data_IF_056519306096
#
_entry.id   IF_056519306096
#
_cell.length_a   1.000
_cell.length_b   1.000
_cell.length_c   1.000
_cell.angle_alpha   90.00
_cell.angle_beta   90.00
_cell.angle_gamma   90.00
#
_symmetry.space_group_name_H-M   'P 1'
#
loop_
_entity.id
_entity.type
_entity.pdbx_description
1 polymer ?
#
# COMPACT_ATOMS: atom_id res chain seq x y z
N UNK A 1 -31.21 1.11 0.91
CA UNK A 1 -31.37 0.62 2.55
C UNK A 1 -29.72 0.37 3.04
N UNK A 2 -29.93 0.69 4.20
CA UNK A 2 -28.18 0.45 4.97
C UNK A 2 -27.91 -0.90 4.82
N UNK A 3 -26.92 -1.80 4.47
CA UNK A 3 -26.69 -2.88 4.02
C UNK A 3 -25.72 -3.18 5.60
N UNK A 4 -25.72 -3.54 6.40
CA UNK A 4 -25.33 -3.65 7.37
C UNK A 4 -24.44 -4.96 7.20
N UNK A 5 -23.02 -4.84 7.71
CA UNK A 5 -22.19 -6.78 7.34
C UNK A 5 -21.62 -6.83 8.50
N UNK A 6 -21.79 -8.07 9.44
CA UNK A 6 -21.56 -8.29 10.37
C UNK A 6 -20.37 -9.05 10.69
N UNK A 7 -19.38 -8.38 11.41
CA UNK A 7 -17.94 -8.30 11.74
C UNK A 7 -18.03 -9.59 12.68
N UNK A 8 -18.30 -9.50 14.07
CA UNK A 8 -18.62 -10.79 14.72
C UNK A 8 -18.91 -10.24 16.20
N UNK A 9 -18.93 -11.02 17.32
CA UNK A 9 -19.03 -10.77 18.25
C UNK A 9 -18.57 -9.62 19.35
N UNK A 10 -19.48 -8.34 19.17
CA UNK A 10 -18.71 -6.92 20.19
C UNK A 10 -17.52 -7.12 20.98
N UNK A 11 -17.95 -8.61 22.14
CA UNK A 11 -17.41 -9.01 23.21
C UNK A 11 -15.79 -9.11 22.77
N UNK A 12 -15.67 -9.34 21.77
CA UNK A 12 -14.44 -9.98 20.93
C UNK A 12 -12.92 -8.78 21.02
N UNK A 13 -13.26 -7.08 21.40
CA UNK A 13 -12.76 -6.29 21.35
C UNK A 13 -12.81 -5.68 22.47
N UNK A 14 -12.32 -6.04 23.09
CA UNK A 14 -12.02 -5.10 24.88
C UNK A 14 -11.84 -3.89 25.04
N UNK A 15 -12.58 -2.91 26.11
CA UNK A 15 -12.25 -1.57 25.86
C UNK A 15 -10.90 -1.50 26.14
N UNK A 16 -10.19 -0.61 25.33
CA UNK A 16 -9.09 0.08 25.07
C UNK A 16 -8.08 -0.62 24.24
N UNK A 17 -8.91 -1.79 23.61
CA UNK A 17 -8.12 -2.35 22.33
C UNK A 17 -8.74 -2.18 21.14
N UNK A 18 -7.96 -2.80 19.99
CA UNK A 18 -8.39 -2.34 18.64
C UNK A 18 -8.34 -3.79 17.59
N UNK A 19 -9.17 -4.29 16.94
CA UNK A 19 -9.14 -5.44 16.03
C UNK A 19 -9.07 -4.85 14.45
N UNK A 20 -8.79 -6.04 13.55
CA UNK A 20 -8.54 -5.67 12.00
C UNK A 20 -9.36 -6.44 11.45
N UNK A 21 -10.49 -6.33 10.79
CA UNK A 21 -11.20 -6.83 9.99
C UNK A 21 -11.12 -6.81 8.51
N UNK A 22 -11.38 -7.90 7.63
CA UNK A 22 -11.38 -7.61 5.70
C UNK A 22 -12.74 -7.33 5.66
N UNK A 23 -13.15 -6.57 4.97
CA UNK A 23 -14.60 -6.47 4.20
C UNK A 23 -14.64 -5.94 3.01
N UNK A 24 -15.53 -6.91 2.70
CA UNK A 24 -15.12 -7.06 0.95
C UNK A 24 -14.02 -6.39 0.35
N UNK A 25 -12.71 -7.22 0.66
CA UNK A 25 -11.71 -6.48 0.64
C UNK A 25 -10.83 -5.33 0.94
N UNK A 26 -11.01 -4.89 1.48
CA UNK A 26 -10.60 -3.53 2.41
C UNK A 26 -10.24 -4.09 3.87
N UNK A 27 -9.24 -3.68 4.14
CA UNK A 27 -8.52 -4.02 5.62
C UNK A 27 -9.47 -2.78 6.50
N UNK A 28 -10.36 -3.17 7.25
CA UNK A 28 -10.49 -1.90 8.31
C UNK A 28 -9.78 -2.04 9.72
N UNK A 29 -9.76 -0.94 10.72
CA UNK A 29 -9.28 -1.32 12.04
C UNK A 29 -10.39 -0.50 12.70
N UNK A 30 -10.87 -1.57 13.68
CA UNK A 30 -11.51 -1.51 14.51
C UNK A 30 -10.97 -1.10 16.01
N UNK A 31 -11.55 0.30 16.57
CA UNK A 31 -10.82 0.49 17.93
C UNK A 31 -11.97 0.62 19.05
N UNK A 32 -12.09 0.04 19.67
CA UNK A 32 -12.80 0.58 20.87
C UNK A 32 -12.49 1.06 22.06
N UNK A 33 -12.74 2.28 22.39
CA UNK A 33 -12.09 3.05 22.86
C UNK A 33 -13.13 3.12 23.86
N UNK A 34 -12.56 3.20 25.38
CA UNK A 34 -12.79 3.51 26.83
C UNK A 34 -13.16 4.44 27.14
N UNK A 35 -14.29 4.20 28.28
CA UNK A 35 -14.75 6.09 28.75
C UNK A 35 -15.50 5.57 30.04
N UNK A 36 -14.59 5.12 30.87
CA UNK A 36 -14.04 5.31 32.21
C UNK A 36 -15.82 4.19 32.65
N UNK A 37 -16.45 4.06 33.13
CA UNK A 37 -17.23 3.33 33.67
C UNK A 37 -18.58 2.71 32.36
N UNK A 38 -18.15 3.32 31.23
CA UNK A 38 -19.26 3.49 30.28
C UNK A 38 -18.67 2.31 29.85
N UNK A 39 -19.78 1.84 29.02
CA UNK A 39 -19.41 0.53 28.00
C UNK A 39 -18.55 1.09 26.64
N UNK A 40 -17.88 2.04 26.31
CA UNK A 40 -16.55 2.84 25.73
C UNK A 40 -17.64 2.48 24.19
N UNK A 41 -16.81 3.22 22.93
CA UNK A 41 -17.11 3.55 21.52
C UNK A 41 -16.22 3.16 20.78
N UNK A 42 -17.09 2.31 19.65
CA UNK A 42 -16.72 1.45 18.52
C UNK A 42 -16.43 2.64 17.60
N UNK A 43 -15.01 2.80 16.97
CA UNK A 43 -14.85 3.88 15.81
C UNK A 43 -13.97 2.80 14.73
N UNK A 44 -14.46 2.67 13.62
CA UNK A 44 -14.31 2.08 12.29
C UNK A 44 -13.25 2.94 11.34
N UNK A 45 -12.08 2.96 10.79
CA UNK A 45 -11.19 3.13 9.96
C UNK A 45 -10.87 2.20 8.75
N UNK A 46 -10.65 2.96 7.79
CA UNK A 46 -9.61 2.19 7.01
C UNK A 46 -8.09 2.21 7.56
N UNK A 47 -7.88 1.09 7.40
CA UNK A 47 -6.12 0.58 8.02
C UNK A 47 -5.09 1.34 6.97
N UNK A 48 -5.66 1.16 6.45
CA UNK A 48 -4.36 1.98 5.48
C UNK A 48 -4.38 3.57 6.22
N UNK A 49 -3.17 3.74 6.07
CA UNK A 49 -2.65 5.50 6.46
C UNK A 49 -2.83 6.55 4.49
N UNK A 50 -3.61 7.38 4.46
CA UNK A 50 -3.97 8.07 3.80
C UNK A 50 -2.21 8.47 3.14
N UNK A 51 -1.17 8.31 3.98
CA UNK A 51 0.04 9.42 3.25
C UNK A 51 0.24 7.85 2.14
N UNK A 52 0.78 7.03 2.60
CA UNK A 52 1.55 6.00 2.40
C UNK A 52 1.51 4.47 2.55
N UNK A 53 -0.38 4.09 3.08
CA UNK A 53 -0.92 3.22 3.39
C UNK A 53 -0.60 2.08 4.48
N UNK A 54 0.66 2.38 5.72
CA UNK A 54 1.41 1.78 6.52
C UNK A 54 0.20 1.61 7.37
N UNK A 55 0.18 0.64 8.08
CA UNK A 55 -1.26 0.09 8.66
C UNK A 55 -1.47 0.43 10.13
N UNK A 56 -2.49 1.38 10.25
CA UNK A 56 -2.58 2.10 11.41
C UNK A 56 -2.74 1.47 12.66
N UNK A 57 -3.57 0.16 12.67
CA UNK A 57 -3.81 -0.67 13.44
C UNK A 57 -2.39 -1.57 14.58
N UNK A 58 -1.40 -1.02 13.77
CA UNK A 58 0.01 -1.31 14.18
C UNK A 58 0.52 0.20 14.86
N UNK A 59 -0.01 1.27 14.60
CA UNK A 59 0.46 2.57 15.54
C UNK A 59 -0.12 2.84 17.00
N UNK A 60 1.12 3.31 17.75
CA UNK A 60 0.60 3.52 18.90
C UNK A 60 -0.18 4.47 19.19
N UNK A 61 -0.81 4.84 20.35
CA UNK A 61 -1.74 5.84 20.70
C UNK A 61 -2.96 5.13 21.99
N UNK A 62 -3.18 6.32 22.54
CA UNK A 62 -4.66 6.11 23.54
C UNK A 62 -5.76 6.91 23.24
N UNK A 63 -7.03 6.68 23.97
CA UNK A 63 -8.62 6.91 23.39
C UNK A 63 -8.80 7.34 22.25
N UNK A 64 -9.01 8.28 21.68
CA UNK A 64 -9.25 8.45 20.43
C UNK A 64 -7.78 8.57 19.22
N UNK A 65 -6.54 8.42 19.78
CA UNK A 65 -5.86 8.91 18.77
C UNK A 65 -4.68 7.58 18.62
N UNK A 66 -3.98 7.57 17.29
CA UNK A 66 -3.81 6.51 16.51
C UNK A 66 -2.70 7.25 16.12
N UNK A 67 -1.42 7.04 16.19
CA UNK A 67 0.05 7.73 15.49
C UNK A 67 0.48 6.40 14.50
N UNK A 68 0.56 6.88 13.21
CA UNK A 68 0.70 6.31 12.23
C UNK A 68 2.40 5.84 12.36
N UNK A 69 2.81 3.88 12.71
CA UNK A 69 4.06 3.32 12.78
C UNK A 69 5.30 3.77 11.79
N UNK A 70 4.90 4.55 10.94
CA UNK A 70 5.88 4.87 9.42
C UNK A 70 6.04 6.14 9.43
N UNK A 71 5.81 7.40 9.72
CA UNK A 71 5.93 8.58 9.51
C UNK A 71 5.51 9.45 11.12
N UNK A 72 4.79 8.77 11.95
CA UNK A 72 4.44 9.66 13.17
C UNK A 72 3.48 10.37 13.46
N UNK A 73 2.56 10.44 12.12
CA UNK A 73 1.35 10.85 11.67
C UNK A 73 0.38 11.03 12.75
N UNK A 74 -0.06 11.59 13.54
CA UNK A 74 -1.26 11.38 14.57
C UNK A 74 -2.57 12.26 13.91
N UNK A 75 -3.37 10.85 14.01
CA UNK A 75 -4.80 10.71 13.56
C UNK A 75 -5.81 10.60 15.03
N UNK A 76 -7.54 11.08 14.98
CA UNK A 76 -8.29 11.10 15.58
C UNK A 76 -9.12 9.76 14.85
N UNK A 77 -9.25 9.21 15.55
CA UNK A 77 -10.38 7.86 15.19
C UNK A 77 -11.73 8.34 15.11
N UNK A 78 -12.18 9.02 16.28
CA UNK A 78 -13.34 9.50 16.23
C UNK A 78 -13.64 10.80 15.33
N UNK A 79 -13.15 11.70 15.12
CA UNK A 79 -13.15 12.34 13.99
C UNK A 79 -12.97 12.12 12.45
N UNK A 80 -11.55 11.44 12.64
CA UNK A 80 -10.92 11.37 10.90
C UNK A 80 -9.56 12.36 10.80
N UNK A 81 -9.20 13.55 11.73
CA UNK A 81 -8.52 14.07 11.36
C UNK A 81 -7.33 13.77 11.58
N UNK A 82 -6.55 14.69 10.83
CA UNK A 82 -5.00 14.50 11.33
C UNK A 82 -4.83 15.69 11.68
N UNK A 83 -3.84 15.66 12.80
CA UNK A 83 -3.17 16.73 13.18
C UNK A 83 -2.13 17.13 13.36
N UNK A 84 -1.95 16.87 12.51
CA UNK A 84 -0.37 17.12 11.49
C UNK A 84 -0.23 17.60 10.35
N UNK A 85 -1.50 17.18 9.55
CA UNK A 85 -1.24 17.30 7.98
C UNK A 85 -3.06 17.43 7.55
N UNK A 86 -3.92 18.38 8.25
CA UNK A 86 -5.58 18.63 8.36
C UNK A 86 -6.04 17.79 6.51
N UNK A 87 -5.48 17.34 5.66
CA UNK A 87 -5.47 17.52 4.23
C UNK A 87 -5.59 15.58 3.92
N UNK A 88 -4.85 15.73 5.22
CA UNK A 88 -4.86 13.78 5.03
C UNK A 88 -5.80 13.33 5.66
N UNK A 89 -7.22 13.35 5.84
CA UNK A 89 -7.92 12.50 6.81
C UNK A 89 -8.21 11.23 6.71
N UNK A 90 -8.41 10.72 7.56
CA UNK A 90 -9.00 9.41 7.56
C UNK A 90 -10.30 8.91 7.16
N UNK A 91 -10.08 7.84 6.23
CA UNK A 91 -11.93 7.48 5.89
C UNK A 91 -12.31 6.58 7.29
N UNK A 92 -13.78 6.90 8.01
CA UNK A 92 -13.95 6.43 8.70
C UNK A 92 -15.61 5.43 7.92
N UNK A 93 -15.64 4.28 8.89
CA UNK A 93 -16.68 3.43 8.52
C UNK A 93 -18.12 3.43 10.00
N UNK A 94 -19.15 3.50 9.66
CA UNK A 94 -20.03 3.88 10.60
C UNK A 94 -20.60 2.23 10.71
N UNK A 95 -20.51 2.41 12.46
CA UNK A 95 -20.66 1.06 13.02
C UNK A 95 -22.08 1.27 14.44
N UNK A 96 -22.38 -0.13 14.03
CA UNK A 96 -24.04 -0.29 14.81
C UNK A 96 -23.52 -1.70 15.82
N UNK A 97 -23.52 -1.90 17.08
CA UNK A 97 -24.14 -3.21 17.74
C UNK A 97 -25.48 -3.41 17.81
N UNK A 98 -25.41 -4.49 17.48
CA UNK A 98 -27.29 -4.99 17.29
C UNK A 98 -26.90 -6.36 17.87
N UNK A 99 -27.89 -6.84 19.28
CA UNK A 99 -27.81 -7.79 19.96
C UNK A 99 -26.75 -8.43 20.40
N UNK A 100 -25.51 -7.53 20.33
CA UNK A 100 -23.95 -8.15 20.83
C UNK A 100 -23.40 -9.00 19.65
N UNK A 101 -23.83 -8.30 18.34
CA UNK A 101 -23.19 -8.27 17.00
C UNK A 101 -22.57 -7.05 17.05
N UNK A 102 -21.27 -6.69 16.14
CA UNK A 102 -20.87 -5.82 15.85
C UNK A 102 -21.16 -5.58 14.18
N UNK A 103 -21.76 -4.50 14.16
CA UNK A 103 -21.89 -4.29 12.44
C UNK A 103 -21.39 -2.90 11.91
N UNK A 104 -20.40 -3.40 10.72
CA UNK A 104 -20.65 -1.71 10.10
C UNK A 104 -21.50 -1.69 8.74
N UNK A 105 -21.65 -0.47 8.28
CA UNK A 105 -22.35 -0.16 7.31
C UNK A 105 -21.59 -0.45 5.76
N UNK A 106 -22.41 -1.52 4.94
CA UNK A 106 -22.15 -2.00 3.86
C UNK A 106 -22.23 -1.32 2.81
N UNK A 107 -22.92 0.00 2.99
CA UNK A 107 -22.85 1.05 1.88
C UNK A 107 -21.27 1.84 1.54
N UNK A 108 -20.41 2.08 2.82
CA UNK A 108 -19.00 1.97 2.41
C UNK A 108 -18.38 1.59 1.68
N UNK A 109 -19.15 0.13 1.24
CA UNK A 109 -18.21 -0.82 0.79
C UNK A 109 -18.42 -1.44 -0.61
N UNK A 110 -17.81 -1.30 -2.01
CA UNK A 110 -17.81 -1.56 -3.08
C UNK A 110 -18.39 -3.31 -2.91
N UNK A 111 -19.80 -4.10 -3.28
CA UNK A 111 -19.23 -5.03 -3.96
C UNK A 111 -18.44 -5.54 -4.41
N UNK A 112 -17.37 -6.17 -3.93
CA UNK A 112 -15.94 -7.20 -4.57
C UNK A 112 -17.16 -7.35 -5.90
N UNK A 113 -16.52 -6.99 -6.87
CA UNK A 113 -16.83 -6.99 -8.34
C UNK A 113 -16.89 -8.88 -8.37
N UNK A 114 -17.78 -8.99 -9.26
CA UNK A 114 -17.04 -10.48 -9.73
C UNK A 114 -15.46 -10.57 -9.79
N UNK A 115 -15.17 -11.95 -9.00
CA UNK A 115 -13.80 -11.80 -8.86
C UNK A 115 -12.95 -11.28 -10.11
N UNK A 116 -11.96 -10.49 -9.65
CA UNK A 116 -11.22 -9.43 -10.38
C UNK A 116 -10.53 -10.46 -11.54
N UNK A 117 -10.63 -10.37 -12.99
CA UNK A 117 -10.03 -10.99 -14.16
C UNK A 117 -8.59 -11.25 -13.49
N UNK A 118 -8.21 -11.92 -13.15
CA UNK A 118 -6.67 -11.90 -12.05
C UNK A 118 -5.47 -12.24 -13.39
N UNK A 119 -4.67 -11.66 -13.78
CA UNK A 119 -3.15 -12.35 -14.18
C UNK A 119 -2.06 -12.61 -13.48
N UNK A 120 -1.41 -12.66 -13.35
CA UNK A 120 0.47 -12.96 -13.05
C UNK A 120 1.00 -12.32 -14.17
N UNK A 121 1.45 -11.32 -13.54
CA UNK A 121 2.22 -10.32 -14.84
C UNK A 121 3.40 -10.60 -13.99
N UNK A 122 4.86 -10.22 -15.11
CA UNK A 122 5.83 -9.85 -14.26
C UNK A 122 6.19 -8.39 -15.19
N UNK A 123 6.58 -7.59 -14.21
CA UNK A 123 6.73 -6.24 -14.84
C UNK A 123 8.19 -5.32 -13.89
N UNK A 124 8.01 -4.48 -13.78
CA UNK A 124 9.46 -3.56 -13.80
C UNK A 124 10.42 -4.15 -14.46
N UNK A 125 11.85 -3.21 -14.41
CA UNK A 125 13.02 -3.65 -14.92
C UNK A 125 13.91 -4.98 -14.03
N UNK A 126 13.40 -4.99 -12.42
CA UNK A 126 13.99 -6.13 -11.77
C UNK A 126 13.12 -7.47 -11.70
N UNK A 127 12.04 -7.37 -13.02
CA UNK A 127 11.20 -8.69 -13.15
C UNK A 127 10.52 -9.35 -12.18
N UNK A 128 9.55 -8.42 -11.20
CA UNK A 128 8.29 -8.82 -10.30
C UNK A 128 7.60 -9.19 -10.63
N UNK A 129 6.87 -9.99 -9.90
CA UNK A 129 5.54 -11.41 -10.25
C UNK A 129 4.94 -11.28 -9.18
N UNK A 130 3.52 -10.10 -9.13
CA UNK A 130 2.57 -10.63 -8.81
C UNK A 130 0.85 -10.49 -9.45
N UNK A 131 0.24 -10.14 -9.23
CA UNK A 131 -1.61 -10.18 -9.58
C UNK A 131 -1.97 -9.13 -9.95
N UNK A 132 -2.57 -9.31 -10.91
CA UNK A 132 -3.26 -7.64 -10.90
C UNK A 132 -4.97 -8.02 -11.87
N UNK A 133 -5.47 -7.09 -11.09
CA UNK A 133 -6.75 -7.31 -12.06
C UNK A 133 -7.17 -6.55 -13.03
N UNK A 134 -8.02 -6.66 -14.49
CA UNK A 134 -8.19 -6.70 -15.56
C UNK A 134 -9.76 -6.37 -15.17
N UNK A 135 -10.25 -5.93 -16.40
CA UNK A 135 -12.05 -6.01 -16.29
C UNK A 135 -12.26 -7.30 -17.12
N UNK A 136 -13.57 -7.74 -16.82
CA UNK A 136 -14.06 -9.13 -16.52
C UNK A 136 -13.95 -9.63 -18.43
N UNK A 137 -13.99 -9.02 -19.02
CA UNK A 137 -13.74 -9.41 -20.45
C UNK A 137 -12.59 -9.52 -21.30
N UNK A 138 -11.63 -8.93 -20.80
CA UNK A 138 -10.16 -8.66 -21.18
C UNK A 138 -9.87 -9.78 -21.18
N UNK A 139 -8.70 -10.77 -21.91
CA UNK A 139 -8.10 -11.78 -22.46
C UNK A 139 -6.82 -12.00 -22.87
N UNK A 140 -5.98 -11.49 -21.80
CA UNK A 140 -4.14 -11.28 -22.44
C UNK A 140 -3.53 -12.52 -22.28
N UNK A 141 -3.16 -13.12 -23.51
CA UNK A 141 -2.43 -13.91 -24.18
C UNK A 141 -0.53 -13.96 -23.51
N UNK A 142 -0.51 -14.88 -23.05
CA UNK A 142 0.65 -15.23 -22.21
C UNK A 142 1.87 -14.35 -22.79
N UNK A 143 2.98 -13.86 -22.36
CA UNK A 143 3.70 -12.91 -23.41
C UNK A 143 3.48 -11.79 -23.77
N UNK A 144 1.71 -11.42 -23.86
CA UNK A 144 1.07 -10.01 -23.90
C UNK A 144 2.13 -8.65 -23.07
N UNK A 145 2.54 -7.99 -23.64
CA UNK A 145 2.63 -6.61 -23.18
C UNK A 145 1.57 -6.13 -22.53
N UNK A 146 1.61 -5.32 -21.39
CA UNK A 146 0.65 -4.57 -21.03
C UNK A 146 0.75 -3.55 -19.94
N UNK A 147 0.17 -2.51 -20.07
CA UNK A 147 0.59 -0.85 -18.84
C UNK A 147 -0.27 -1.45 -17.73
N UNK A 148 0.31 -1.37 -16.43
CA UNK A 148 -0.28 -1.49 -15.72
C UNK A 148 0.10 -0.06 -14.63
N UNK A 149 -1.09 -0.41 -13.83
CA UNK A 149 -0.96 1.03 -12.49
C UNK A 149 -0.69 0.53 -11.83
N UNK A 150 0.29 0.98 -10.89
CA UNK A 150 0.96 0.26 -9.48
C UNK A 150 0.40 1.01 -8.50
N UNK A 151 1.33 1.01 -7.38
CA UNK A 151 1.69 1.82 -6.17
C UNK A 151 2.37 2.64 -6.59
N UNK A 152 3.44 2.55 -7.51
CA UNK A 152 4.12 3.45 -7.55
C UNK A 152 3.74 4.35 -8.66
N UNK A 153 3.04 3.76 -9.95
CA UNK A 153 2.69 4.65 -10.65
C UNK A 153 2.57 3.80 -12.04
N UNK A 154 2.45 4.41 -13.37
CA UNK A 154 2.55 3.14 -14.47
C UNK A 154 3.48 2.36 -14.32
N UNK A 155 3.73 0.71 -14.96
CA UNK A 155 4.44 0.39 -15.26
C UNK A 155 4.18 -0.80 -16.49
N UNK A 156 5.20 -1.36 -16.95
CA UNK A 156 4.69 -2.13 -18.39
C UNK A 156 5.39 -3.48 -17.55
N UNK A 157 4.64 -4.21 -17.61
CA UNK A 157 4.41 -5.64 -17.82
C UNK A 157 4.40 -6.24 -18.74
N UNK A 158 4.53 -7.97 -18.85
CA UNK A 158 4.15 -8.99 -19.37
C UNK A 158 3.58 -10.16 -18.66
N UNK A 159 2.14 -10.25 -19.54
CA UNK A 159 1.22 -11.37 -18.64
C UNK A 159 2.20 -12.96 -18.84
N UNK A 160 2.56 -13.46 -17.51
CA UNK A 160 2.52 -14.89 -17.32
C UNK A 160 1.83 -15.85 -17.35
N UNK A 161 0.07 -15.49 -16.96
CA UNK A 161 -0.91 -16.77 -17.19
C UNK A 161 -1.87 -15.94 -16.37
N UNK A 162 -3.17 -16.01 -16.85
CA UNK A 162 -4.82 -16.22 -16.28
C UNK A 162 -4.87 -16.96 -15.11
N UNK A 163 -5.25 -16.02 -14.26
CA UNK A 163 -5.72 -16.63 -12.84
C UNK A 163 -6.98 -17.52 -12.40
N UNK A 164 -7.01 -19.17 -12.76
CA UNK A 164 -8.29 -19.57 -12.64
C UNK A 164 -9.05 -19.16 -11.40
N UNK A 165 -10.40 -19.29 -11.58
CA UNK A 165 -11.10 -19.29 -10.31
C UNK A 165 -10.66 -20.04 -8.93
N UNK A 166 -10.64 -18.90 -8.12
CA UNK A 166 -10.13 -19.33 -6.66
C UNK A 166 -11.29 -19.12 -5.95
N UNK A 167 -11.50 -20.13 -4.73
CA UNK A 167 -12.28 -19.81 -3.56
C UNK A 167 -11.58 -18.98 -2.25
N UNK A 168 -11.13 -18.48 -2.81
CA UNK A 168 -9.66 -17.01 -1.63
C UNK A 168 -8.88 -16.73 -2.92
N UNK A 169 -9.34 -15.90 -4.09
CA UNK A 169 -8.32 -14.84 -4.59
C UNK A 169 -7.16 -14.24 -4.11
N UNK A 170 -6.03 -14.14 -4.55
CA UNK A 170 -5.11 -13.20 -4.06
C UNK A 170 -4.98 -11.81 -3.88
N UNK A 171 -5.08 -10.23 -3.56
CA UNK A 171 -5.18 -9.27 -3.46
C UNK A 171 -4.29 -8.48 -4.88
N UNK A 172 -4.48 -7.99 -5.74
CA UNK A 172 -3.87 -7.63 -6.79
C UNK A 172 -3.08 -6.65 -6.13
N UNK A 173 -1.83 -6.56 -7.09
CA UNK A 173 -0.99 -5.51 -6.44
C UNK A 173 -1.48 -4.41 -7.36
N UNK A 174 -2.66 -3.94 -8.46
CA UNK A 174 -2.80 -2.95 -9.22
C UNK A 174 -3.84 -3.54 -10.30
N UNK A 175 -3.80 -2.84 -11.13
CA UNK A 175 -4.74 -3.31 -12.60
C UNK A 175 -3.95 -3.20 -13.81
N UNK A 176 -4.54 -3.93 -14.95
CA UNK A 176 -4.13 -3.81 -16.02
C UNK A 176 -5.11 -2.88 -16.93
N UNK A 177 -4.43 -2.07 -17.10
CA UNK A 177 -4.74 -0.55 -18.09
C UNK A 177 -4.92 -0.99 -19.32
N UNK A 178 -4.69 -1.36 -20.22
CA UNK A 178 -4.61 -2.02 -21.63
C UNK A 178 -3.59 -3.03 -22.01
N UNK A 179 -3.56 -3.10 -23.08
CA UNK A 179 -2.85 -4.08 -24.18
C UNK A 179 -1.32 -2.63 -24.01
N UNK A 180 -0.49 -2.96 -24.08
CA UNK A 180 1.17 -2.30 -24.67
C UNK A 180 1.34 -2.31 -25.82
N UNK A 181 1.40 -0.89 -26.13
CA UNK A 181 1.44 -0.72 -28.05
C UNK A 181 2.44 -0.45 -28.52
N UNK A 182 2.79 -0.96 -29.83
CA UNK A 182 4.76 0.41 -30.32
C UNK A 182 4.44 1.25 -30.20
N UNK A 183 3.48 2.20 -30.19
CA UNK A 183 4.12 3.36 -29.84
C UNK A 183 4.06 3.83 -28.48
N UNK A 184 3.50 3.28 -27.41
CA UNK A 184 4.24 2.91 -26.37
C UNK A 184 5.90 3.05 -26.32
N UNK A 185 6.25 1.76 -27.02
CA UNK A 185 7.10 0.82 -27.16
C UNK A 185 8.24 2.40 -27.40
N UNK A 186 8.06 2.76 -28.28
CA UNK A 186 8.64 4.39 -28.97
C UNK A 186 8.96 5.49 -27.90
N UNK A 187 8.00 5.46 -27.01
CA UNK A 187 8.37 6.97 -26.06
C UNK A 187 9.29 6.09 -25.15
N UNK A 188 9.49 5.01 -24.50
CA UNK A 188 9.96 4.15 -24.23
C UNK A 188 11.69 4.14 -23.94
N UNK A 189 12.21 4.04 -25.73
CA UNK A 189 13.64 4.15 -26.23
C UNK A 189 14.16 5.87 -26.12
N UNK A 190 12.98 6.23 -25.61
CA UNK A 190 13.73 8.41 -25.95
C UNK A 190 14.41 8.40 -24.18
N UNK A 191 14.23 7.16 -22.96
CA UNK A 191 14.19 7.48 -22.08
C UNK A 191 16.00 6.92 -21.50
N UNK A 192 16.44 5.95 -22.17
CA UNK A 192 17.83 5.32 -21.44
C UNK A 192 18.86 6.17 -20.98
N UNK A 193 18.68 7.58 -21.62
CA UNK A 193 19.63 8.84 -21.37
C UNK A 193 19.55 9.49 -19.92
N UNK A 194 18.01 9.17 -19.36
CA UNK A 194 17.80 9.46 -18.40
C UNK A 194 18.77 8.71 -17.29
N UNK A 195 17.76 7.38 -17.13
CA UNK A 195 18.21 6.57 -16.26
C UNK A 195 19.56 6.30 -15.90
N UNK A 196 20.40 6.40 -17.30
CA UNK A 196 21.58 6.22 -17.05
C UNK A 196 22.52 7.04 -16.05
N UNK A 197 21.95 8.41 -16.31
CA UNK A 197 22.63 9.61 -15.55
C UNK A 197 22.26 9.92 -14.38
N UNK A 198 21.05 9.55 -13.56
CA UNK A 198 20.25 9.90 -12.84
C UNK A 198 21.30 8.42 -11.95
N UNK A 199 21.31 7.30 -12.22
CA UNK A 199 22.31 6.20 -11.90
C UNK A 199 23.52 6.66 -11.28
N UNK A 200 24.43 7.44 -12.24
CA UNK A 200 25.94 7.42 -12.45
C UNK A 200 26.23 8.65 -11.07
N UNK A 201 25.19 9.93 -11.13
CA UNK A 201 25.02 10.82 -10.02
C UNK A 201 25.26 10.41 -8.57
N UNK A 202 23.80 9.24 -8.39
CA UNK A 202 23.45 9.01 -7.36
C UNK A 202 24.90 7.84 -6.86
N UNK A 203 25.65 7.17 -7.66
CA UNK A 203 26.80 6.64 -6.94
C UNK A 203 27.73 7.28 -6.96
N UNK A 204 27.86 8.26 -7.71
CA UNK A 204 28.93 9.58 -7.38
C UNK A 204 28.69 10.03 -5.97
N UNK A 205 27.21 10.53 -6.01
CA UNK A 205 27.46 10.73 -4.22
C UNK A 205 27.56 9.88 -3.17
N UNK A 206 26.75 8.78 -3.00
CA UNK A 206 27.60 7.29 -2.57
C UNK A 206 28.83 7.46 -1.98
N UNK A 207 29.87 7.61 -2.98
CA UNK A 207 31.26 7.47 -3.19
C UNK A 207 31.47 8.21 -2.44
N UNK A 208 31.10 9.69 -2.71
CA UNK A 208 32.00 10.79 -1.89
C UNK A 208 31.88 10.56 -0.22
N UNK A 209 30.35 10.28 -0.53
CA UNK A 209 30.20 10.01 1.47
C UNK A 209 30.13 9.07 2.23
N UNK A 210 31.09 8.11 1.57
CA UNK A 210 31.36 7.18 2.20
C UNK A 210 30.55 5.84 2.35
N UNK A 211 29.17 6.15 1.69
CA UNK A 211 28.12 5.44 2.62
C UNK A 211 27.97 3.87 2.15
N UNK A 212 27.47 3.11 3.11
CA UNK A 212 27.65 1.56 3.54
C UNK A 212 26.80 0.86 2.45
N UNK A 213 26.34 1.51 1.05
CA UNK A 213 25.15 1.07 0.51
C UNK A 213 25.91 0.98 -1.36
N UNK A 214 24.80 0.31 -2.12
CA UNK A 214 25.36 -0.05 -3.30
C UNK A 214 23.82 0.23 -3.69
N UNK A 215 23.64 0.92 -5.61
CA UNK A 215 22.74 1.19 -6.25
C UNK A 215 23.02 -0.18 -7.52
N UNK A 216 21.99 -0.68 -7.45
CA UNK A 216 21.80 -2.07 -8.44
C UNK A 216 21.56 -1.59 -9.17
N UNK A 217 20.42 -0.99 -9.88
CA UNK A 217 19.45 -0.40 -10.99
C UNK A 217 19.23 0.60 -10.67
N UNK A 218 18.34 1.01 -11.73
CA UNK A 218 17.90 2.21 -11.63
C UNK A 218 16.51 2.30 -13.29
N UNK A 219 15.42 2.63 -12.63
CA UNK A 219 14.49 2.38 -13.74
C UNK A 219 13.75 3.89 -14.01
N UNK A 220 13.17 4.13 -14.96
CA UNK A 220 11.77 5.05 -15.26
C UNK A 220 10.84 4.87 -15.57
N UNK A 221 9.81 4.95 -14.49
CA UNK A 221 8.04 4.36 -14.35
C UNK A 221 7.44 5.00 -15.58
N UNK A 222 6.72 4.36 -16.33
CA UNK A 222 6.28 4.57 -17.53
C UNK A 222 5.40 6.69 -17.85
N UNK A 223 4.94 6.70 -16.87
CA UNK A 223 4.80 7.78 -16.51
C UNK A 223 5.70 9.18 -16.45
N UNK A 224 6.64 8.85 -16.78
CA UNK A 224 7.51 9.90 -16.99
C UNK A 224 7.85 10.69 -15.93
N UNK A 225 7.23 10.42 -14.94
CA UNK A 225 7.03 11.33 -13.68
C UNK A 225 8.08 10.95 -12.66
N UNK A 226 8.15 9.78 -12.50
CA UNK A 226 8.86 8.59 -11.35
C UNK A 226 10.31 8.22 -12.02
N UNK A 227 11.68 8.17 -11.13
CA UNK A 227 12.63 7.41 -11.12
C UNK A 227 12.91 6.86 -9.79
N UNK A 228 12.90 5.16 -10.21
CA UNK A 228 13.63 4.08 -8.93
C UNK A 228 14.78 3.82 -9.41
N UNK A 229 15.33 3.85 -8.00
CA UNK A 229 16.40 3.59 -7.62
C UNK A 229 16.95 2.24 -6.80
N UNK A 230 16.92 1.32 -7.13
CA UNK A 230 17.22 0.28 -6.80
C UNK A 230 18.77 -0.24 -5.59
N UNK A 231 18.26 -0.32 -4.90
CA UNK A 231 19.99 -0.09 -3.60
C UNK A 231 19.75 -1.78 -2.84
N UNK A 232 21.21 -2.46 -2.77
CA UNK A 232 21.47 -3.60 -1.78
C UNK A 232 21.01 -2.88 0.05
N UNK A 233 20.71 -3.41 0.68
CA UNK A 233 20.46 -3.59 1.99
C UNK A 233 19.05 -2.60 2.75
N UNK A 234 19.22 -2.66 4.27
CA UNK A 234 17.86 -1.96 4.61
C UNK A 234 17.97 -0.51 4.33
N UNK A 235 16.78 0.09 4.66
CA UNK A 235 16.43 1.22 4.39
C UNK A 235 17.40 1.88 5.89
N UNK A 236 17.75 3.18 5.10
CA UNK A 236 18.91 4.04 5.66
C UNK A 236 18.45 5.45 5.88
N UNK A 237 17.87 6.69 6.76
CA UNK A 237 17.94 7.99 6.85
C UNK A 237 18.58 8.80 5.67
N UNK A 238 20.45 8.11 5.51
CA UNK A 238 21.54 8.73 4.28
C UNK A 238 20.68 8.50 3.55
N UNK A 239 19.78 7.70 2.62
CA UNK A 239 19.19 7.39 1.60
C UNK A 239 17.78 8.68 1.35
N UNK A 240 17.24 8.98 2.27
CA UNK A 240 16.65 10.22 1.90
C UNK A 240 17.24 11.72 1.65
N UNK A 241 17.70 11.96 2.43
CA UNK A 241 18.78 12.68 2.19
C UNK A 241 18.65 13.00 0.85
N UNK A 242 19.99 11.34 0.48
CA UNK A 242 20.38 11.80 -1.14
C UNK A 242 18.99 11.63 -1.83
N UNK A 243 17.98 11.20 -1.84
CA UNK A 243 17.17 11.46 -2.51
C UNK A 243 16.78 12.76 -2.58
N UNK A 244 16.18 13.59 -1.47
CA UNK A 244 15.98 15.24 -1.09
C UNK A 244 17.15 15.86 -2.23
N UNK A 245 18.35 15.60 -2.18
CA UNK A 245 19.54 16.20 -3.27
C UNK A 245 19.14 15.98 -4.74
N UNK A 246 18.86 14.80 -5.13
CA UNK A 246 18.24 14.21 -6.48
C UNK A 246 17.53 14.91 -6.82
N UNK A 247 16.25 14.85 -6.51
CA UNK A 247 14.92 15.47 -6.53
C UNK A 247 15.11 17.04 -6.70
N UNK A 248 16.32 17.73 -6.20
CA UNK A 248 16.39 19.10 -6.51
C UNK A 248 17.35 19.16 -7.59
N UNK A 249 18.06 18.46 -8.26
CA UNK A 249 18.53 18.56 -9.47
C UNK A 249 17.89 18.13 -10.49
N UNK A 250 16.69 17.68 -10.42
CA UNK A 250 15.93 16.83 -11.48
C UNK A 250 14.44 17.38 -11.31
N UNK A 251 13.75 16.87 -12.63
CA UNK A 251 13.01 17.50 -12.73
C UNK A 251 11.33 16.22 -11.94
N UNK A 252 12.25 15.30 -11.99
CA UNK A 252 11.47 13.70 -11.49
C UNK A 252 11.46 13.60 -10.29
N UNK A 253 10.26 12.82 -9.88
CA UNK A 253 10.13 12.39 -8.65
C UNK A 253 11.21 11.31 -8.19
N UNK A 254 12.80 11.34 -7.72
CA UNK A 254 13.37 9.91 -7.41
C UNK A 254 13.31 9.52 -5.94
N UNK A 255 12.83 8.31 -6.04
CA UNK A 255 12.51 7.47 -4.62
C UNK A 255 13.53 6.06 -4.97
N UNK A 256 13.57 5.77 -3.61
CA UNK A 256 14.77 4.46 -3.34
C UNK A 256 13.90 3.42 -2.33
N UNK A 257 13.96 2.18 -3.60
CA UNK A 257 13.65 0.94 -3.02
C UNK A 257 14.68 0.02 -2.68
N UNK A 258 14.49 -0.66 -2.20
CA UNK A 258 15.51 -2.14 -1.34
C UNK A 258 15.25 -3.00 -2.09
N UNK A 259 16.08 -4.30 -3.02
CA UNK A 259 15.88 -5.26 -3.99
C UNK A 259 15.38 -6.56 -3.20
N UNK A 260 15.26 -6.53 -1.91
CA UNK A 260 15.04 -7.64 -1.19
C UNK A 260 13.44 -7.40 -1.15
N UNK A 261 12.42 -6.52 -1.26
CA UNK A 261 11.21 -6.07 -0.99
C UNK A 261 11.05 -5.93 -2.24
N UNK A 262 9.85 -6.72 -2.37
CA UNK A 262 8.81 -6.36 -3.85
C UNK A 262 8.21 -5.19 -3.65
N UNK A 263 8.16 -4.12 -4.64
CA UNK A 263 7.17 -2.98 -4.11
C UNK A 263 5.51 -3.65 -4.27
N UNK A 264 4.92 -2.73 -2.89
CA UNK A 264 4.22 -3.24 -2.05
C UNK A 264 3.07 -3.77 -2.73
N UNK A 265 2.77 -4.73 -2.85
CA UNK A 265 1.44 -5.63 -3.16
C UNK A 265 1.17 -6.86 -1.70
N UNK A 266 0.76 -5.75 -1.04
CA UNK A 266 -0.31 -6.57 0.51
C UNK A 266 0.52 -8.07 0.86
N UNK A 267 1.25 -8.05 1.22
CA UNK A 267 2.52 -9.34 1.84
C UNK A 267 2.05 -9.35 2.95
N UNK A 268 1.09 -10.28 3.49
CA UNK A 268 0.45 -11.02 4.72
C UNK A 268 1.77 -11.29 4.96
N UNK A 269 2.90 -10.55 5.44
CA UNK A 269 3.52 -11.63 6.89
C UNK A 269 2.92 -12.28 7.51
N UNK A 270 2.12 -13.27 7.73
CA UNK A 270 1.87 -14.54 8.90
C UNK A 270 2.74 -14.91 9.06
N UNK A 271 3.20 -13.73 10.48
CA UNK A 271 4.21 -14.10 11.74
C UNK A 271 3.76 -14.25 12.88
N UNK A 272 2.88 -14.78 13.72
CA UNK A 272 2.42 -14.69 14.95
C UNK A 272 3.57 -14.65 15.76
N UNK A 273 3.19 -13.46 17.12
CA UNK A 273 3.78 -13.39 18.32
C UNK A 273 3.04 -12.44 19.05
N UNK A 274 2.28 -13.41 20.00
CA UNK A 274 1.18 -12.09 20.84
C UNK A 274 1.59 -12.61 22.25
N UNK A 275 1.39 -11.45 23.13
CA UNK A 275 1.54 -11.23 24.98
C UNK A 275 3.32 -10.23 24.80
N UNK A 276 3.07 -9.68 25.81
CA UNK A 276 1.49 -8.69 26.77
C UNK A 276 1.93 -7.90 27.40
N UNK A 277 1.03 -7.17 28.15
CA UNK A 277 1.00 -5.87 28.62
C UNK A 277 1.13 -6.21 30.42
N UNK A 278 1.90 -6.10 30.70
CA UNK A 278 2.13 -6.02 32.74
C UNK A 278 3.65 -5.03 32.73
N UNK A 279 3.68 -4.30 33.65
CA UNK A 279 2.71 -3.85 34.46
C UNK A 279 3.64 -2.11 34.34
N UNK A 280 3.16 -0.78 34.75
CA UNK A 280 2.97 -0.57 36.23
C UNK A 280 2.51 0.90 36.41
#
# INVERSE_FOLDING_TARGET
MANWIPLGNAYEISPGTRKAYTVKGTEIAVFHVADGDQPGTFYAIDNACPHQGASLIEGEGCGTEVTCPLHDWNFDVATGECHDFPDFALTRFDLKVETGVLMVDGAAFGDPGPPANLFLVRYGAMGWVDHFSAEPEDDYPHRTAVLLETSRGEEVGEILSAVGQMEKPPTAAGSIVREFTPTDQSALTSQEDVTARVFQDCQTLIQERGMPTEIIDCEQLFDQQTVVLYYLGSRMPALEILAQELNANYTWRIVFHPVDEAPAASSCSSGGGGCGCNEK
#
